data_IF_849927212021
#
_entry.id   IF_849927212021
#
_cell.length_a   1.000
_cell.length_b   1.000
_cell.length_c   1.000
_cell.angle_alpha   90.00
_cell.angle_beta   90.00
_cell.angle_gamma   90.00
#
_symmetry.space_group_name_H-M   'P 1'
#
loop_
_entity.id
_entity.type
_entity.pdbx_description
1 polymer ?
#
# COMPACT_ATOMS: atom_id res chain seq x y z
N UNK A 1 -6.75 7.88 -16.51
CA UNK A 1 -7.30 7.43 -16.39
C UNK A 1 -7.86 7.13 -14.58
N UNK A 2 -8.77 8.35 -13.83
CA UNK A 2 -8.93 8.38 -13.03
C UNK A 2 -9.41 7.07 -12.32
N UNK A 3 -9.08 6.83 -10.58
CA UNK A 3 -9.11 5.59 -9.73
C UNK A 3 -9.82 6.45 -8.55
N UNK A 4 -10.61 6.14 -8.67
CA UNK A 4 -11.82 6.87 -7.37
C UNK A 4 -11.53 5.70 -6.40
N UNK A 5 -10.92 6.13 -4.62
CA UNK A 5 -10.47 5.63 -4.12
C UNK A 5 -11.49 5.21 -2.77
N UNK A 6 -12.25 6.64 -2.31
CA UNK A 6 -12.47 6.95 -1.74
C UNK A 6 -13.31 8.36 -2.36
N UNK A 7 -14.43 8.67 -1.45
CA UNK A 7 -15.00 10.22 -1.17
C UNK A 7 -14.11 11.49 -1.60
N UNK A 8 -13.12 11.42 -1.41
CA UNK A 8 -11.58 12.55 -0.94
C UNK A 8 -10.72 12.17 -1.84
N UNK A 9 -10.35 11.29 -2.43
CA UNK A 9 -8.83 10.44 -2.84
C UNK A 9 -9.06 9.96 -4.42
N UNK A 10 -8.82 10.71 -5.59
CA UNK A 10 -8.80 10.37 -6.71
C UNK A 10 -7.20 9.81 -6.93
N UNK A 11 -6.53 8.97 -7.81
CA UNK A 11 -5.78 8.63 -8.35
C UNK A 11 -5.57 8.94 -9.87
N UNK A 12 -5.20 10.21 -10.60
CA UNK A 12 -5.58 10.68 -11.88
C UNK A 12 -3.59 9.54 -12.27
N UNK A 13 -3.94 8.10 -13.21
CA UNK A 13 -2.90 8.17 -13.54
C UNK A 13 -2.51 8.66 -15.18
N UNK A 14 -1.23 8.97 -15.74
CA UNK A 14 -0.74 9.89 -16.74
C UNK A 14 0.47 9.02 -17.41
N UNK A 15 0.70 8.90 -18.67
CA UNK A 15 1.74 8.34 -18.99
C UNK A 15 2.74 9.67 -19.25
N UNK A 16 3.67 8.99 -19.24
CA UNK A 16 5.00 9.51 -19.28
C UNK A 16 6.08 9.13 -19.57
N UNK A 17 7.19 9.40 -20.47
CA UNK A 17 8.42 8.56 -20.85
C UNK A 17 9.61 8.72 -19.63
N UNK A 18 9.47 9.81 -18.49
CA UNK A 18 10.24 9.81 -17.56
C UNK A 18 9.84 9.84 -16.31
N UNK A 19 9.99 8.96 -15.26
CA UNK A 19 9.38 9.09 -14.10
C UNK A 19 10.29 8.80 -12.81
N UNK A 20 9.97 9.11 -11.29
CA UNK A 20 10.51 8.75 -10.79
C UNK A 20 9.75 7.47 -9.97
N UNK A 21 10.25 6.37 -9.36
CA UNK A 21 9.74 5.58 -8.56
C UNK A 21 8.76 5.87 -7.18
N UNK A 22 7.70 5.79 -7.09
CA UNK A 22 7.02 6.71 -5.77
C UNK A 22 6.47 5.59 -4.61
N UNK A 23 6.13 5.78 -3.61
CA UNK A 23 5.58 4.71 -2.76
C UNK A 23 4.36 5.65 -2.13
N UNK A 24 3.05 4.29 -2.29
CA UNK A 24 2.00 4.71 -1.81
C UNK A 24 1.27 4.04 -0.84
N UNK A 25 1.07 4.42 0.28
CA UNK A 25 0.66 3.21 1.30
C UNK A 25 -1.18 3.27 1.60
N UNK A 26 -1.94 3.26 1.81
CA UNK A 26 -3.12 2.64 2.02
C UNK A 26 -3.13 1.92 3.33
N UNK A 27 -3.95 2.92 4.26
CA UNK A 27 -4.19 2.37 5.48
C UNK A 27 -5.77 1.43 5.67
N UNK A 28 -6.26 0.67 5.76
CA UNK A 28 -7.33 0.05 5.73
C UNK A 28 -7.89 -1.01 6.60
N UNK A 29 -8.67 -1.44 6.61
CA UNK A 29 -9.64 -2.42 7.52
C UNK A 29 -9.00 -3.99 7.71
N UNK A 30 -9.42 -4.51 8.40
CA UNK A 30 -8.78 -6.08 8.25
C UNK A 30 -9.64 -6.84 7.36
N UNK A 31 -11.00 -6.71 7.63
CA UNK A 31 -11.69 -7.35 6.22
C UNK A 31 -11.55 -6.53 4.46
N UNK A 32 -11.14 -5.53 4.98
CA UNK A 32 -10.79 -4.45 3.48
C UNK A 32 -8.90 -5.43 3.12
N UNK A 33 -8.02 -5.48 4.23
CA UNK A 33 -6.73 -6.06 3.81
C UNK A 33 -6.98 -7.84 3.73
N UNK A 34 -7.77 -8.39 4.01
CA UNK A 34 -8.11 -9.70 3.49
C UNK A 34 -9.04 -9.67 1.56
N UNK A 35 -9.39 -8.49 1.86
CA UNK A 35 -10.16 -9.16 0.50
C UNK A 35 -9.08 -8.12 -0.89
N UNK A 36 -8.31 -7.24 0.00
CA UNK A 36 -7.10 -6.74 -1.42
C UNK A 36 -5.78 -8.09 -1.28
N UNK A 37 -5.75 -8.78 -0.06
CA UNK A 37 -4.62 -9.48 -0.40
C UNK A 37 -4.90 -10.87 -0.87
N UNK A 38 -6.65 -11.44 -0.83
CA UNK A 38 -6.89 -12.46 -1.88
C UNK A 38 -6.53 -12.01 -3.51
N UNK A 39 -6.92 -10.74 -4.02
CA UNK A 39 -6.51 -10.49 -5.32
C UNK A 39 -5.13 -10.45 -5.97
N UNK A 40 -4.33 -9.60 -4.58
CA UNK A 40 -2.98 -9.89 -4.86
C UNK A 40 -2.48 -11.45 -5.33
N UNK A 41 -3.02 -12.59 -4.48
CA UNK A 41 -2.50 -13.67 -4.51
C UNK A 41 -3.04 -14.51 -5.77
N UNK A 42 -4.72 -14.28 -5.88
CA UNK A 42 -5.04 -14.73 -7.22
C UNK A 42 -4.72 -14.25 -8.48
N UNK A 43 -3.98 -12.68 -8.39
CA UNK A 43 -3.33 -12.09 -9.50
C UNK A 43 -1.50 -12.98 -9.88
N UNK A 44 -1.27 -13.78 -8.75
CA UNK A 44 -0.11 -13.85 -8.95
C UNK A 44 1.07 -12.50 -8.49
N UNK A 45 0.59 -11.62 -8.16
CA UNK A 45 1.60 -10.42 -7.66
C UNK A 45 2.53 -11.25 -6.73
N UNK A 46 3.88 -11.25 -6.87
CA UNK A 46 5.25 -11.17 -6.00
C UNK A 46 5.25 -10.24 -4.68
N UNK A 47 4.86 -10.57 -3.77
CA UNK A 47 4.92 -9.96 -2.25
C UNK A 47 5.73 -9.74 -1.01
N UNK A 48 6.26 -8.74 -0.46
CA UNK A 48 6.98 -8.76 0.62
C UNK A 48 6.72 -8.47 2.24
N UNK A 49 7.43 -8.42 2.95
CA UNK A 49 7.28 -8.24 4.56
C UNK A 49 8.01 -6.78 4.57
N UNK A 50 8.81 -6.34 3.80
CA UNK A 50 9.20 -5.02 4.23
C UNK A 50 9.62 -4.18 2.69
N UNK A 51 9.79 -2.72 3.09
CA UNK A 51 9.43 -2.32 1.91
C UNK A 51 10.86 -2.05 0.57
N UNK A 52 11.76 -2.83 0.81
CA UNK A 52 13.14 -2.51 0.53
C UNK A 52 13.81 -4.20 0.59
N UNK A 53 12.97 -5.10 1.06
CA UNK A 53 13.22 -6.38 1.40
C UNK A 53 13.26 -7.62 -0.27
N UNK A 54 13.54 -8.85 -0.08
CA UNK A 54 13.25 -9.90 -1.23
C UNK A 54 11.47 -9.91 -1.22
N UNK A 55 11.68 -10.44 -2.66
CA UNK A 55 9.84 -10.60 -2.59
C UNK A 55 9.83 -12.14 -1.69
N UNK A 56 10.09 -12.19 -0.11
CA UNK A 56 9.77 -13.16 0.61
C UNK A 56 8.79 -13.95 0.67
N UNK A 57 7.09 -13.55 -0.14
CA UNK A 57 5.77 -14.09 -0.02
C UNK A 57 5.33 -13.99 1.81
N UNK A 58 5.83 -12.86 2.33
CA UNK A 58 5.39 -12.91 3.85
C UNK A 58 4.50 -11.63 4.24
N UNK A 59 4.17 -11.77 4.61
CA UNK A 59 3.14 -10.70 5.85
C UNK A 59 3.97 -9.90 7.45
N UNK A 60 4.42 -8.43 7.25
CA UNK A 60 4.73 -8.46 8.40
C UNK A 60 3.75 -8.12 9.58
N UNK A 61 3.93 -8.50 10.56
CA UNK A 61 3.37 -7.97 11.70
C UNK A 61 3.46 -6.61 12.96
N UNK A 62 4.57 -5.73 12.26
CA UNK A 62 4.68 -5.18 13.00
C UNK A 62 3.62 -4.24 13.28
N UNK A 63 3.29 -3.56 14.90
CA UNK A 63 2.71 -2.68 15.82
C UNK A 63 1.38 -3.65 16.22
N UNK A 64 1.73 -4.96 15.89
CA UNK A 64 0.35 -6.09 16.12
C UNK A 64 -0.37 -6.03 14.99
N UNK A 65 -0.47 -5.26 14.08
CA UNK A 65 -1.02 -5.03 12.92
C UNK A 65 -0.29 -5.98 11.32
N UNK A 66 -1.09 -5.75 10.40
CA UNK A 66 -0.15 -6.52 9.15
C UNK A 66 -0.43 -5.80 8.54
N UNK A 67 1.05 -6.06 7.62
CA UNK A 67 1.23 -4.78 5.95
C UNK A 67 2.05 -6.06 5.45
N UNK A 68 1.65 -5.85 4.10
CA UNK A 68 2.54 -5.72 2.81
C UNK A 68 2.97 -5.17 1.62
N UNK A 69 3.99 -5.25 1.06
CA UNK A 69 4.85 -4.23 -0.12
C UNK A 69 4.70 -5.54 -1.20
N UNK A 70 3.97 -4.55 -2.64
CA UNK A 70 4.54 -5.19 -3.91
C UNK A 70 5.12 -3.86 -4.75
N UNK A 71 6.06 -3.93 -5.59
CA UNK A 71 6.46 -3.23 -6.51
C UNK A 71 5.31 -3.64 -8.04
N UNK A 72 4.63 -2.44 -8.70
CA UNK A 72 4.22 -2.33 -9.85
C UNK A 72 5.22 -2.46 -11.17
N UNK A 73 4.31 -2.75 -12.31
CA UNK A 73 5.27 -2.96 -13.79
C UNK A 73 6.12 -1.59 -13.69
N UNK A 74 5.57 -0.25 -13.23
CA UNK A 74 6.29 0.96 -13.60
C UNK A 74 7.17 1.08 -12.47
N UNK A 75 7.35 0.05 -11.03
CA UNK A 75 8.58 0.48 -10.23
C UNK A 75 8.16 1.59 -9.17
N UNK A 76 6.57 1.28 -9.00
CA UNK A 76 6.37 2.13 -7.65
C UNK A 76 5.88 1.34 -6.68
N UNK A 77 6.21 1.68 -5.29
CA UNK A 77 6.28 0.75 -4.38
C UNK A 77 4.69 1.01 -3.65
N UNK A 78 3.84 0.15 -3.47
CA UNK A 78 2.64 -0.18 -2.65
C UNK A 78 1.97 -0.95 -1.42
N UNK A 79 1.56 -0.12 -0.57
CA UNK A 79 1.90 -0.71 0.73
C UNK A 79 0.24 -1.15 1.01
N UNK A 80 -0.11 -1.44 1.74
CA UNK A 80 -1.17 -2.21 2.36
C UNK A 80 -1.30 -2.26 3.71
N UNK A 81 -1.90 -1.60 5.32
CA UNK A 81 -1.43 -1.80 6.12
C UNK A 81 -2.95 -1.53 7.29
N UNK A 82 -2.79 -2.74 7.94
CA UNK A 82 -4.19 -2.20 8.75
C UNK A 82 -4.01 -1.33 9.99
N UNK A 83 -2.78 -1.38 10.93
CA UNK A 83 -2.58 -0.51 12.00
C UNK A 83 -0.84 1.07 11.40
N UNK A 84 -1.44 1.98 11.16
CA UNK A 84 -0.68 3.10 10.57
C UNK A 84 0.32 3.12 11.86
N UNK A 85 1.46 3.61 11.21
CA UNK A 85 2.66 4.33 11.48
C UNK A 85 1.88 5.45 12.60
N UNK A 86 1.84 5.49 14.05
CA UNK A 86 1.75 6.54 14.17
C UNK A 86 1.50 8.29 13.60
N UNK A 87 0.82 8.53 13.75
CA UNK A 87 0.35 9.67 12.54
C UNK A 87 0.57 10.64 14.06
N UNK A 88 0.96 12.10 14.59
CA UNK A 88 1.22 12.82 15.34
C UNK A 88 -0.40 13.26 15.06
N UNK A 89 -1.53 13.44 16.45
CA UNK A 89 -3.08 13.78 16.28
C UNK A 89 -2.72 15.26 16.04
N UNK A 90 -3.63 15.41 14.84
CA UNK A 90 -4.14 16.99 14.89
C UNK A 90 -4.95 17.06 15.91
N UNK A 91 -4.24 17.47 17.07
CA UNK A 91 -4.76 18.15 18.15
C UNK A 91 -3.89 18.27 19.37
N UNK A 92 -2.90 19.04 18.78
CA UNK A 92 -1.93 19.61 19.94
C UNK A 92 -1.71 21.31 19.29
N UNK A 93 -2.80 21.66 18.55
CA UNK A 93 -2.44 23.38 18.19
C UNK A 93 -3.59 24.30 19.47
N UNK A 94 -2.74 24.37 20.41
CA UNK A 94 -3.99 25.63 21.13
C UNK A 94 -3.52 26.94 20.57
#
# INVERSE_FOLDING_TARGET
TPVYVNDTLTLDFAERDSFASHHYCFHVSDDEFDGIFDRVRDANIVYRSTPMGPDDLQLNTRMGGRNFYWTDSDGHIWEVLTVSYARQEAGAAT
#
